data_IF_402877775895
#
_entry.id   IF_402877775895
#
_cell.length_a   1.000
_cell.length_b   1.000
_cell.length_c   1.000
_cell.angle_alpha   90.00
_cell.angle_beta   90.00
_cell.angle_gamma   90.00
#
_symmetry.space_group_name_H-M   'P 1'
#
loop_
_entity.id
_entity.type
_entity.pdbx_description
1 polymer ?
#
# COMPACT_ATOMS: atom_id res chain seq x y z
N UNK A 1 -9.85 -13.63 -10.35
CA UNK A 1 -9.92 -13.03 -9.01
C UNK A 1 -10.61 -12.81 -8.74
N UNK A 2 -11.57 -13.09 -7.83
CA UNK A 2 -12.45 -12.66 -6.98
C UNK A 2 -12.11 -11.32 -6.41
N UNK A 3 -13.00 -10.12 -6.56
CA UNK A 3 -12.77 -8.81 -6.35
C UNK A 3 -12.64 -8.48 -4.32
N UNK A 4 -10.88 -8.58 -4.00
CA UNK A 4 -10.29 -8.71 -2.82
C UNK A 4 -10.94 -7.48 -2.38
N UNK A 5 -11.80 -7.17 -1.27
CA UNK A 5 -12.01 -5.73 -0.59
C UNK A 5 -11.10 -5.50 0.60
N UNK A 6 -10.40 -4.76 0.08
CA UNK A 6 -9.43 -3.95 1.25
C UNK A 6 -9.65 -3.04 1.88
N UNK A 7 -8.73 -2.53 3.02
CA UNK A 7 -8.82 -1.54 3.63
C UNK A 7 -7.41 -0.81 4.11
N UNK A 8 -7.87 0.30 4.45
CA UNK A 8 -5.99 0.85 5.05
C UNK A 8 -6.46 1.91 5.68
N UNK A 9 -5.85 2.84 6.69
CA UNK A 9 -6.07 3.78 7.51
C UNK A 9 -5.12 4.75 7.14
N UNK A 10 -5.39 5.80 6.68
CA UNK A 10 -4.81 6.94 6.31
C UNK A 10 -4.11 7.85 7.45
N UNK A 11 -3.02 8.32 7.09
CA UNK A 11 -2.11 8.63 7.49
C UNK A 11 -2.75 10.42 8.36
N UNK A 12 -4.36 10.77 7.64
CA UNK A 12 -4.94 12.05 8.14
C UNK A 12 -5.53 11.35 9.04
N UNK A 13 -5.51 12.19 10.26
CA UNK A 13 -6.37 11.61 11.26
C UNK A 13 -8.01 11.20 10.88
N UNK A 14 -8.65 10.25 11.56
CA UNK A 14 -9.78 9.70 11.66
C UNK A 14 -10.19 9.57 10.08
N UNK A 15 -9.32 8.69 9.04
CA UNK A 15 -10.33 8.47 7.66
C UNK A 15 -9.48 7.41 7.54
N UNK A 16 -10.43 6.46 6.79
CA UNK A 16 -9.77 5.52 5.93
C UNK A 16 -10.06 5.10 4.64
N UNK A 17 -9.42 4.44 3.33
CA UNK A 17 -9.92 3.82 2.79
C UNK A 17 -10.42 2.37 2.27
N UNK A 18 -11.41 1.90 1.55
CA UNK A 18 -11.42 0.70 0.95
C UNK A 18 -11.40 0.33 -0.20
N UNK A 19 -11.28 -0.47 -0.94
CA UNK A 19 -10.88 -1.10 -2.63
C UNK A 19 -11.54 -2.14 -2.51
N UNK A 20 -12.18 -2.08 -3.91
CA UNK A 20 -12.18 -3.50 -4.68
C UNK A 20 -12.99 -3.43 -5.71
N UNK A 21 -14.60 -2.95 -5.36
CA UNK A 21 -14.89 -2.58 -6.98
C UNK A 21 -14.75 -0.95 -7.45
N UNK A 22 -14.48 -0.28 -6.51
CA UNK A 22 -14.60 1.07 -6.53
C UNK A 22 -13.29 1.65 -4.67
N UNK A 23 -13.22 2.44 -5.08
CA UNK A 23 -12.22 3.35 -4.05
C UNK A 23 -13.09 4.29 -3.10
N UNK A 24 -13.21 4.00 -1.64
CA UNK A 24 -14.35 4.83 -1.17
C UNK A 24 -13.61 5.21 0.01
N UNK A 25 -13.53 6.71 0.56
CA UNK A 25 -13.36 7.24 1.76
C UNK A 25 -14.08 7.47 2.52
N UNK A 26 -13.94 6.88 3.78
CA UNK A 26 -14.51 7.19 5.01
C UNK A 26 -14.06 8.24 6.29
N UNK A 27 -14.95 8.63 6.54
CA UNK A 27 -14.60 9.44 7.75
C UNK A 27 -15.17 8.80 9.54
N UNK A 28 -14.36 8.83 10.10
CA UNK A 28 -14.90 8.08 11.80
C UNK A 28 -15.24 9.15 12.80
N UNK A 29 -16.25 9.02 13.16
CA UNK A 29 -16.44 10.23 13.91
C UNK A 29 -17.05 9.05 15.53
N UNK A 30 -16.79 10.23 16.50
CA UNK A 30 -17.27 9.52 17.93
C UNK A 30 -18.72 9.62 18.25
N UNK A 31 -19.53 10.77 17.66
CA UNK A 31 -20.66 10.63 17.82
C UNK A 31 -20.94 11.04 16.46
N UNK A 32 -22.65 10.42 16.19
CA UNK A 32 -23.56 10.57 15.35
C UNK A 32 -23.58 11.88 14.65
N UNK A 33 -23.05 12.40 13.76
CA UNK A 33 -23.44 13.70 13.24
C UNK A 33 -25.27 14.36 12.98
N UNK A 34 -25.86 14.86 13.45
CA UNK A 34 -27.43 15.07 13.59
C UNK A 34 -27.66 15.50 12.07
N UNK A 35 -27.17 15.36 11.27
CA UNK A 35 -26.95 16.18 9.52
C UNK A 35 -27.01 15.22 8.88
N UNK A 36 -26.66 13.95 8.43
CA UNK A 36 -26.16 13.00 7.49
C UNK A 36 -27.30 12.17 7.75
N UNK A 37 -27.46 12.11 6.43
CA UNK A 37 -28.56 10.55 5.94
C UNK A 37 -27.84 9.46 6.26
N UNK A 38 -28.81 8.50 7.25
CA UNK A 38 -28.55 7.04 7.85
C UNK A 38 -28.02 6.25 6.92
N UNK A 39 -28.26 6.86 5.26
CA UNK A 39 -27.85 6.04 4.45
C UNK A 39 -26.33 5.74 4.06
N UNK A 40 -25.36 6.43 4.68
CA UNK A 40 -24.42 6.56 4.17
C UNK A 40 -23.72 6.42 5.99
N UNK A 41 -24.16 6.12 6.75
CA UNK A 41 -23.34 6.00 8.24
C UNK A 41 -23.43 4.46 8.43
N UNK A 42 -22.28 3.93 8.97
CA UNK A 42 -21.64 2.87 9.50
C UNK A 42 -21.52 2.70 10.93
N UNK A 43 -22.26 1.85 11.78
CA UNK A 43 -21.52 1.44 13.22
C UNK A 43 -20.29 0.73 13.08
N UNK A 44 -19.37 1.00 13.74
CA UNK A 44 -17.96 0.48 13.67
C UNK A 44 -17.89 -0.15 14.77
N UNK A 45 -17.86 0.35 15.82
CA UNK A 45 -18.09 0.19 17.30
C UNK A 45 -18.97 0.45 17.98
N UNK A 46 -18.84 0.47 19.26
CA UNK A 46 -19.73 1.08 20.32
C UNK A 46 -20.16 2.94 20.89
N UNK A 47 -18.74 3.26 20.35
CA UNK A 47 -18.73 4.63 20.30
C UNK A 47 -18.45 5.29 19.11
N UNK A 48 -18.39 4.26 17.63
CA UNK A 48 -17.56 5.06 16.53
C UNK A 48 -18.77 4.56 15.67
N UNK A 49 -18.77 5.63 14.83
CA UNK A 49 -19.43 5.76 13.69
C UNK A 49 -18.54 5.69 12.13
N UNK A 50 -18.23 5.23 11.05
CA UNK A 50 -17.93 5.41 9.91
C UNK A 50 -18.93 5.89 9.30
N UNK A 51 -18.75 7.56 8.16
CA UNK A 51 -19.49 8.10 7.26
C UNK A 51 -18.62 7.71 5.97
N UNK A 52 -19.29 7.54 4.76
CA UNK A 52 -18.89 7.25 3.24
C UNK A 52 -18.79 8.77 3.00
N UNK A 53 -17.91 9.04 2.42
CA UNK A 53 -18.12 11.10 2.38
C UNK A 53 -17.51 10.73 0.33
N UNK A 54 -16.97 9.98 0.03
CA UNK A 54 -16.74 9.38 -1.50
C UNK A 54 -16.32 8.45 -1.93
N UNK A 55 -16.42 7.76 -2.69
CA UNK A 55 -16.80 7.03 -3.98
C UNK A 55 -16.07 7.30 -5.29
N UNK A 56 -14.66 6.65 -5.96
CA UNK A 56 -14.48 6.93 -7.03
C UNK A 56 -14.31 5.53 -7.96
N UNK A 57 -15.19 5.77 -8.93
CA UNK A 57 -15.40 4.24 -9.70
C UNK A 57 -14.33 4.38 -10.88
N UNK A 58 -13.13 5.50 -10.94
CA UNK A 58 -12.66 5.67 -12.50
C UNK A 58 -11.55 4.51 -12.64
N UNK A 59 -11.30 3.98 -11.71
CA UNK A 59 -9.97 3.22 -11.82
C UNK A 59 -10.33 1.93 -11.45
N UNK A 60 -10.76 1.52 -12.57
CA UNK A 60 -10.97 -0.12 -13.06
C UNK A 60 -9.80 -0.96 -13.07
N UNK A 61 -9.91 -1.75 -12.98
CA UNK A 61 -8.58 -2.85 -12.46
C UNK A 61 -7.64 -2.49 -11.71
N UNK A 62 -7.70 -1.64 -10.32
CA UNK A 62 -7.00 -1.30 -9.02
C UNK A 62 -5.94 -2.84 -8.81
N UNK A 63 -4.86 -2.62 -8.35
CA UNK A 63 -4.27 -4.06 -7.94
C UNK A 63 -3.95 -3.92 -6.44
N UNK A 64 -3.17 -2.64 -6.21
CA UNK A 64 -2.58 -2.17 -5.38
C UNK A 64 -2.81 -0.87 -5.02
N UNK A 65 -3.16 0.08 -4.15
CA UNK A 65 -3.17 1.25 -3.35
C UNK A 65 -2.56 1.67 -2.09
N UNK A 66 -1.85 2.50 -2.51
CA UNK A 66 -0.72 3.49 -1.27
C UNK A 66 -1.47 4.72 -0.92
N UNK A 67 -1.64 4.75 0.62
CA UNK A 67 -2.08 6.03 0.71
C UNK A 67 -0.69 7.46 1.04
N UNK A 68 -0.10 8.67 0.44
CA UNK A 68 0.53 9.16 0.97
C UNK A 68 0.75 9.44 1.94
N UNK A 69 2.12 9.41 3.08
CA UNK A 69 2.91 9.15 3.94
C UNK A 69 2.38 10.58 4.87
N UNK A 70 2.77 12.08 4.04
CA UNK A 70 2.77 13.03 4.88
C UNK A 70 1.13 13.14 4.57
N UNK A 71 0.95 13.48 6.42
CA UNK A 71 -0.73 14.23 6.50
C UNK A 71 -0.58 15.76 5.82
N UNK A 72 -0.98 15.53 4.28
CA UNK A 72 -1.05 16.93 3.92
C UNK A 72 -2.84 17.68 3.75
N UNK A 73 -3.54 18.57 3.45
CA UNK A 73 -4.75 19.03 3.61
C UNK A 73 -5.93 17.99 2.78
N UNK A 74 -4.82 17.01 1.52
CA UNK A 74 -6.06 16.40 0.67
C UNK A 74 -5.20 14.78 0.80
N UNK A 75 -6.22 13.72 0.72
CA UNK A 75 -5.58 12.45 0.60
C UNK A 75 -4.96 12.61 -0.68
N UNK A 76 -3.72 12.27 -0.84
CA UNK A 76 -3.06 11.37 -2.33
C UNK A 76 -2.70 10.15 -2.42
N UNK A 77 -3.47 9.50 -3.44
CA UNK A 77 -3.18 8.03 -3.38
C UNK A 77 -1.84 7.79 -4.15
N UNK A 78 -1.75 6.80 -4.85
CA UNK A 78 -1.12 6.16 -5.65
C UNK A 78 -1.94 4.85 -5.62
N UNK A 79 -2.16 4.89 -6.62
CA UNK A 79 -3.12 3.78 -7.53
C UNK A 79 -2.30 2.52 -8.60
N UNK A 80 -1.78 1.29 -8.32
CA UNK A 80 -1.51 0.58 -9.12
C UNK A 80 -2.68 -0.23 -10.03
N UNK A 81 -2.29 -0.39 -11.69
CA UNK A 81 -3.44 -0.82 -12.59
C UNK A 81 -2.70 -2.54 -12.57
N UNK A 82 -3.80 -3.07 -13.55
CA UNK A 82 -3.39 -3.92 -13.91
C UNK A 82 -2.21 -3.84 -15.23
N UNK A 83 -2.40 -2.87 -15.68
CA UNK A 83 -1.25 -2.84 -17.03
C UNK A 83 -0.19 -2.08 -16.30
N UNK A 84 0.53 -1.80 -15.56
CA UNK A 84 1.69 -1.71 -14.71
C UNK A 84 1.82 -0.06 -14.39
N UNK A 85 0.70 0.97 -15.22
CA UNK A 85 0.82 2.20 -14.56
C UNK A 85 0.46 2.18 -12.85
N UNK A 86 1.01 3.44 -12.82
CA UNK A 86 0.11 3.98 -11.55
C UNK A 86 -0.05 5.48 -11.66
N UNK A 87 -1.49 5.28 -11.14
CA UNK A 87 -2.18 6.80 -10.96
C UNK A 87 -2.08 7.39 -9.76
N UNK A 88 -1.51 8.81 -9.73
CA UNK A 88 -1.55 9.56 -8.43
C UNK A 88 -2.86 10.44 -8.61
N UNK A 89 -4.06 9.87 -7.67
CA UNK A 89 -5.25 10.78 -7.72
C UNK A 89 -5.32 11.42 -5.70
N UNK A 90 -6.80 12.01 -6.13
CA UNK A 90 -7.32 12.34 -4.63
C UNK A 90 -8.57 12.29 -5.12
N UNK A 91 -9.24 12.58 -4.01
CA UNK A 91 -11.24 12.31 -4.17
C UNK A 91 -11.54 14.26 -4.50
N UNK A 92 -11.17 15.05 -3.59
CA UNK A 92 -11.28 16.20 -4.19
C UNK A 92 -10.15 17.07 -4.93
N UNK A 93 -9.90 16.88 -6.50
CA UNK A 93 -9.15 17.51 -7.10
C UNK A 93 -9.53 19.09 -7.04
N UNK A 94 -9.11 20.06 -6.37
CA UNK A 94 -8.92 21.72 -6.20
C UNK A 94 -7.44 22.08 -6.62
N UNK A 95 -7.59 23.29 -7.19
CA UNK A 95 -6.35 23.86 -7.11
C UNK A 95 -5.54 24.12 -6.20
N UNK A 96 -6.52 24.02 -4.68
CA UNK A 96 -5.83 24.71 -3.28
C UNK A 96 -5.23 23.35 -2.66
N UNK A 97 -5.56 22.05 -3.23
CA UNK A 97 -5.34 20.84 -2.68
C UNK A 97 -4.32 19.85 -3.27
N UNK A 98 -4.21 20.52 -4.75
CA UNK A 98 -2.99 20.00 -5.16
C UNK A 98 -1.92 20.96 -5.72
N UNK A 99 -1.30 21.47 -4.58
CA UNK A 99 -0.02 22.85 -4.31
C UNK A 99 0.92 22.25 -5.32
N UNK A 100 1.08 20.63 -5.12
CA UNK A 100 2.40 19.98 -5.92
C UNK A 100 2.43 19.74 -7.31
N UNK A 101 1.32 19.79 -7.80
CA UNK A 101 0.68 18.90 -9.15
C UNK A 101 0.84 17.68 -9.56
N UNK A 102 0.65 16.86 -8.23
CA UNK A 102 0.75 15.50 -8.50
C UNK A 102 -0.49 14.66 -9.04
N UNK A 103 -1.40 15.33 -8.67
CA UNK A 103 -2.55 14.91 -9.26
C UNK A 103 -3.30 14.76 -10.61
N UNK A 104 -3.50 13.49 -11.18
CA UNK A 104 -3.92 13.33 -12.61
C UNK A 104 -2.31 13.01 -13.49
N UNK A 105 -1.24 13.27 -12.64
CA UNK A 105 0.05 12.57 -13.21
C UNK A 105 0.04 10.96 -13.23
N UNK A 106 0.27 9.98 -14.49
CA UNK A 106 0.71 8.65 -14.41
C UNK A 106 2.06 8.40 -14.51
N UNK A 107 2.51 7.49 -13.89
CA UNK A 107 3.68 6.75 -13.94
C UNK A 107 3.71 5.63 -14.98
N UNK A 108 4.27 5.48 -16.02
CA UNK A 108 4.28 4.40 -17.25
C UNK A 108 5.29 4.35 -17.45
N UNK A 109 5.76 2.39 -16.61
CA UNK A 109 6.04 1.29 -16.97
C UNK A 109 6.94 1.39 -18.63
N UNK A 110 7.95 1.20 -18.69
CA UNK A 110 7.98 0.78 -20.20
C UNK A 110 7.62 -0.16 -21.16
N UNK A 111 7.37 -0.93 -20.46
CA UNK A 111 6.31 -2.18 -20.86
C UNK A 111 5.22 -2.67 -19.95
N UNK A 112 3.55 -2.46 -20.50
CA UNK A 112 2.89 -2.91 -19.78
C UNK A 112 2.59 -4.19 -19.60
N UNK A 113 2.80 -4.41 -17.97
CA UNK A 113 2.37 -6.21 -16.80
C UNK A 113 1.75 -5.01 -15.59
N UNK A 114 1.37 -6.41 -14.80
CA UNK A 114 0.38 -6.46 -13.67
C UNK A 114 1.44 -5.04 -13.01
N UNK A 115 0.89 -4.46 -12.00
CA UNK A 115 1.38 -4.38 -10.55
C UNK A 115 0.52 -5.20 -9.69
N UNK A 116 1.92 -5.19 -9.10
CA UNK A 116 1.64 -5.92 -7.94
C UNK A 116 1.85 -5.53 -6.65
N UNK A 117 2.06 -4.58 -6.47
CA UNK A 117 2.75 -3.70 -4.95
C UNK A 117 3.08 -2.19 -5.39
N UNK A 118 2.40 -1.36 -4.78
CA UNK A 118 2.36 0.12 -5.16
C UNK A 118 2.49 0.29 -3.13
N UNK A 119 3.90 1.44 -2.98
CA UNK A 119 4.50 2.23 -1.30
C UNK A 119 4.91 2.96 -2.21
N UNK A 120 4.75 4.14 -1.22
CA UNK A 120 4.99 5.54 -1.01
C UNK A 120 5.98 5.18 0.09
N UNK A 121 7.48 5.38 -0.11
CA UNK A 121 8.26 5.69 1.31
C UNK A 121 7.81 6.79 2.26
N UNK A 122 7.64 6.08 3.41
CA UNK A 122 7.23 6.36 5.09
C UNK A 122 7.93 8.00 5.48
N UNK A 123 8.97 7.56 5.32
CA UNK A 123 10.04 8.88 5.35
C UNK A 123 10.51 10.12 4.78
N UNK A 124 10.54 9.49 3.56
CA UNK A 124 11.07 10.33 2.12
C UNK A 124 9.87 10.21 1.08
N UNK A 125 8.67 10.76 1.31
CA UNK A 125 7.74 10.89 0.43
C UNK A 125 7.42 11.02 -0.81
N UNK A 126 8.36 12.11 -1.46
CA UNK A 126 8.44 12.05 -2.70
C UNK A 126 8.62 10.61 -3.88
N UNK A 127 9.55 9.65 -2.28
CA UNK A 127 9.80 8.29 -3.63
C UNK A 127 8.62 7.09 -3.52
N UNK A 128 8.25 6.76 -4.63
CA UNK A 128 7.49 5.61 -4.77
C UNK A 128 8.19 4.07 -5.37
N UNK A 129 7.68 3.24 -4.56
CA UNK A 129 8.05 1.78 -5.03
C UNK A 129 7.03 1.71 -5.51
N UNK A 130 7.15 0.87 -6.98
CA UNK A 130 6.70 -0.08 -7.57
C UNK A 130 6.95 -1.78 -7.87
N UNK A 131 6.21 -2.69 -7.42
CA UNK A 131 6.29 -4.27 -7.95
C UNK A 131 5.69 -4.70 -9.16
N UNK A 132 6.01 -5.06 -9.94
CA UNK A 132 5.56 -5.14 -11.51
C UNK A 132 5.96 -6.65 -11.59
N UNK A 133 5.38 -7.23 -12.70
CA UNK A 133 5.17 -8.84 -13.19
C UNK A 133 7.19 -9.00 -13.94
N UNK A 134 7.07 -9.77 -14.09
CA UNK A 134 8.60 -10.36 -14.77
C UNK A 134 8.75 -9.58 -16.40
N UNK A 135 8.79 -8.87 -17.01
CA UNK A 135 9.42 -9.00 -18.67
C UNK A 135 10.90 -9.09 -18.74
N UNK A 136 11.03 -9.63 -20.02
CA UNK A 136 12.86 -9.82 -20.44
C UNK A 136 13.20 -8.82 -20.11
N UNK A 137 14.09 -8.81 -20.12
CA UNK A 137 15.33 -7.45 -19.64
C UNK A 137 14.90 -5.74 -19.17
N UNK A 138 14.05 -6.53 -18.54
CA UNK A 138 13.43 -4.75 -17.49
C UNK A 138 13.67 -5.26 -16.07
N UNK A 139 13.51 -4.22 -15.47
CA UNK A 139 13.40 -4.05 -13.87
C UNK A 139 11.84 -4.27 -13.34
N UNK A 140 11.49 -5.56 -12.22
CA UNK A 140 10.51 -5.38 -11.95
C UNK A 140 10.05 -4.55 -10.89
N UNK A 141 11.48 -4.33 -9.92
CA UNK A 141 10.94 -2.88 -8.80
C UNK A 141 11.68 -1.34 -9.85
N UNK A 142 10.46 -0.82 -9.71
CA UNK A 142 10.36 0.80 -9.98
C UNK A 142 10.97 1.74 -8.84
N UNK A 143 11.46 2.73 -8.82
CA UNK A 143 11.27 3.79 -7.50
C UNK A 143 11.35 4.90 -8.69
N UNK A 144 10.00 5.61 -8.14
CA UNK A 144 9.82 7.16 -8.93
C UNK A 144 10.24 7.68 -8.06
N UNK A 145 10.10 9.03 -8.42
CA UNK A 145 10.54 10.46 -8.08
C UNK A 145 9.56 11.54 -8.11
N UNK A 146 8.12 11.10 -7.30
CA UNK A 146 6.71 12.15 -7.72
C UNK A 146 7.10 13.69 -7.99
N UNK A 147 8.15 14.37 -7.43
CA UNK A 147 8.69 15.07 -7.58
C UNK A 147 9.08 15.62 -8.81
N UNK A 148 9.86 14.70 -9.50
CA UNK A 148 10.19 15.01 -10.72
C UNK A 148 8.84 14.57 -12.05
N UNK A 149 7.65 14.59 -11.58
CA UNK A 149 6.37 14.92 -12.55
C UNK A 149 6.18 16.01 -12.22
N UNK A 150 6.27 16.66 -11.69
CA UNK A 150 5.50 17.81 -11.06
C UNK A 150 6.53 19.51 -11.74
N UNK A 151 7.60 19.22 -11.80
CA UNK A 151 8.50 20.01 -12.85
C UNK A 151 7.99 19.78 -14.73
N UNK A 152 7.66 19.24 -14.80
CA UNK A 152 6.95 19.35 -16.16
C UNK A 152 5.73 20.34 -16.26
N UNK A 153 5.14 21.22 -15.54
CA UNK A 153 4.39 22.33 -15.51
C UNK A 153 5.60 23.25 -15.55
N UNK A 154 6.19 23.86 -16.18
CA UNK A 154 6.77 25.57 -16.29
C UNK A 154 8.31 25.72 -15.69
N UNK A 155 8.80 26.35 -16.22
CA UNK A 155 10.14 27.21 -16.12
C UNK A 155 9.90 28.33 -16.82
N UNK A 156 8.74 27.91 -18.27
CA UNK A 156 8.16 29.23 -19.01
C UNK A 156 7.11 29.11 -18.97
N UNK A 157 6.57 30.08 -18.27
CA UNK A 157 5.12 30.82 -18.74
C UNK A 157 4.47 31.43 -17.94
N UNK A 158 4.23 32.81 -17.19
CA UNK A 158 3.67 33.57 -16.52
C UNK A 158 2.20 33.47 -16.88
N UNK A 159 1.71 33.67 -15.40
CA UNK A 159 0.13 33.34 -15.11
C UNK A 159 -0.33 34.58 -16.24
N UNK A 160 -1.40 33.95 -17.26
CA UNK A 160 -1.82 34.38 -17.84
C UNK A 160 -3.26 33.74 -18.32
N UNK A 161 -4.69 33.90 -17.25
CA UNK A 161 -5.86 33.66 -18.09
C UNK A 161 -6.08 32.47 -18.45
N UNK A 162 -7.24 31.62 -17.97
CA UNK A 162 -8.17 31.09 -18.05
C UNK A 162 -8.91 30.41 -19.18
N UNK A 163 -8.67 29.37 -19.44
CA UNK A 163 -9.89 29.01 -20.59
C UNK A 163 -10.18 27.13 -20.35
N UNK A 164 -11.10 26.35 -19.67
CA UNK A 164 -11.19 25.56 -19.73
C UNK A 164 -11.54 24.94 -21.00
N UNK A 165 -11.37 23.74 -21.62
CA UNK A 165 -12.11 22.99 -22.50
C UNK A 165 -11.83 21.05 -22.35
N UNK A 166 -13.34 20.48 -22.20
CA UNK A 166 -13.04 19.08 -21.90
C UNK A 166 -12.95 18.51 -23.36
N UNK A 167 -12.29 17.29 -23.79
CA UNK A 167 -13.03 16.73 -24.66
C UNK A 167 -11.73 15.09 -24.77
N UNK A 168 -12.39 14.30 -24.60
CA UNK A 168 -12.55 12.69 -25.17
C UNK A 168 -12.11 13.13 -26.68
N UNK A 169 -11.25 12.14 -27.55
CA UNK A 169 -11.57 12.21 -28.27
C UNK A 169 -10.57 12.11 -29.07
N UNK A 170 -9.63 10.04 -29.80
CA UNK A 170 -9.26 10.10 -31.17
C UNK A 170 -8.25 10.98 -32.19
N UNK A 171 -7.13 10.87 -32.55
CA UNK A 171 -7.07 11.52 -33.52
C UNK A 171 -6.14 10.68 -34.15
N UNK A 172 -6.62 10.69 -35.64
CA UNK A 172 -5.90 9.83 -36.95
C UNK A 172 -4.60 10.98 -37.63
N UNK A 173 -4.29 10.43 -38.58
CA UNK A 173 -3.18 11.17 -39.13
C UNK A 173 -3.69 11.78 -40.42
N UNK A 174 -2.40 12.70 -40.72
CA UNK A 174 -2.40 13.57 -42.17
C UNK A 174 -1.08 14.04 -41.97
N UNK A 175 -0.66 14.42 -43.51
CA UNK A 175 0.37 13.92 -43.69
C UNK A 175 1.21 15.19 -44.61
N UNK A 176 2.33 15.76 -44.35
CA UNK A 176 3.21 16.61 -45.23
C UNK A 176 3.81 18.19 -44.77
N UNK A 177 5.03 18.61 -44.54
CA UNK A 177 5.39 19.90 -44.88
C UNK A 177 6.35 20.22 -44.00
N UNK A 178 7.53 20.17 -44.35
CA UNK A 178 8.93 20.17 -43.86
C UNK A 178 9.05 21.70 -42.98
N UNK A 179 9.52 21.64 -41.84
CA UNK A 179 9.44 22.86 -40.89
C UNK A 179 10.02 21.91 -39.82
N UNK A 180 11.23 21.85 -39.27
CA UNK A 180 11.35 21.46 -37.69
C UNK A 180 10.43 21.94 -36.44
N UNK A 181 9.41 21.24 -36.59
CA UNK A 181 8.21 21.43 -35.10
C UNK A 181 9.30 20.04 -34.54
N UNK A 182 10.16 20.69 -33.48
CA UNK A 182 9.91 20.15 -31.94
C UNK A 182 8.57 19.47 -31.53
N UNK A 183 8.48 18.32 -32.03
CA UNK A 183 7.20 18.16 -31.36
C UNK A 183 7.74 18.00 -29.81
N UNK A 184 7.34 18.27 -28.86
CA UNK A 184 7.18 18.68 -27.76
C UNK A 184 7.00 17.19 -27.19
N UNK A 185 8.11 16.02 -26.95
CA UNK A 185 8.03 14.67 -26.58
C UNK A 185 7.42 15.10 -25.39
N UNK A 186 6.39 14.20 -25.16
CA UNK A 186 5.70 14.41 -23.76
C UNK A 186 6.73 13.40 -23.06
N UNK A 187 7.59 14.09 -21.94
CA UNK A 187 8.75 13.79 -21.15
C UNK A 187 8.16 12.86 -20.04
N UNK A 188 7.86 11.46 -21.01
CA UNK A 188 7.43 10.05 -20.14
C UNK A 188 8.82 10.56 -18.89
N UNK A 189 8.19 10.61 -17.67
CA UNK A 189 9.32 10.58 -17.01
C UNK A 189 9.53 8.80 -16.46
N UNK A 190 11.40 8.80 -16.13
CA UNK A 190 11.97 7.76 -16.49
C UNK A 190 11.98 7.44 -14.50
N UNK A 191 11.63 6.02 -14.55
CA UNK A 191 12.00 5.87 -13.38
C UNK A 191 13.59 5.83 -12.90
N UNK A 192 14.24 6.83 -11.32
CA UNK A 192 15.28 6.75 -10.53
C UNK A 192 15.74 5.55 -10.41
N UNK A 193 15.25 4.69 -10.31
CA UNK A 193 16.25 2.94 -9.90
C UNK A 193 15.24 1.96 -10.46
N UNK A 194 15.99 1.15 -11.00
CA UNK A 194 15.51 -0.29 -11.65
C UNK A 194 16.10 -1.71 -10.69
N UNK A 195 15.09 -2.52 -10.41
CA UNK A 195 15.94 -3.14 -9.76
C UNK A 195 15.14 -5.01 -10.18
N UNK A 196 15.63 -5.78 -10.40
CA UNK A 196 15.21 -7.25 -10.46
C UNK A 196 15.09 -7.57 -11.80
N UNK A 197 16.26 -7.39 -12.54
CA UNK A 197 16.29 -7.73 -14.03
C UNK A 197 15.51 -9.12 -14.48
N UNK A 198 14.19 -8.99 -15.37
CA UNK A 198 13.54 -10.23 -15.50
C UNK A 198 13.06 -11.54 -14.58
N UNK A 199 13.27 -10.26 -13.05
CA UNK A 199 12.13 -11.46 -11.63
C UNK A 199 11.05 -10.73 -11.68
N UNK A 200 10.06 -11.17 -11.40
CA UNK A 200 8.60 -10.61 -10.30
C UNK A 200 8.54 -10.22 -9.47
N UNK A 201 8.33 -9.06 -9.56
CA UNK A 201 8.50 -8.31 -7.75
C UNK A 201 6.72 -8.84 -7.16
N UNK A 202 6.82 -9.49 -6.10
CA UNK A 202 5.58 -10.02 -5.08
C UNK A 202 5.10 -8.70 -4.51
N UNK A 203 5.68 -8.33 -3.05
CA UNK A 203 5.29 -7.59 -1.98
C UNK A 203 6.56 -6.41 -2.06
N UNK A 204 6.69 -5.36 -1.41
CA UNK A 204 7.71 -4.06 -1.38
C UNK A 204 7.46 -4.05 -0.28
N UNK A 205 8.51 -3.45 1.01
CA UNK A 205 8.41 -2.30 1.83
C UNK A 205 9.66 -1.69 2.54
N UNK A 206 9.56 -0.60 2.89
CA UNK A 206 10.33 0.61 2.97
C UNK A 206 10.78 0.19 4.46
N UNK A 207 12.40 0.75 4.57
CA UNK A 207 12.66 0.50 6.53
C UNK A 207 12.83 2.22 6.74
N UNK A 208 12.40 2.47 8.01
CA UNK A 208 11.84 3.36 8.28
C UNK A 208 13.09 3.98 9.33
N UNK A 209 14.27 3.60 9.97
CA UNK A 209 15.40 4.35 10.28
C UNK A 209 16.39 4.27 8.63
N UNK A 210 16.33 3.72 7.82
CA UNK A 210 16.87 3.85 6.58
C UNK A 210 16.13 4.04 5.45
N UNK A 211 15.85 5.24 5.17
CA UNK A 211 14.72 5.59 4.15
C UNK A 211 15.17 4.98 2.82
N UNK A 212 16.49 4.94 2.18
CA UNK A 212 16.83 4.70 1.32
C UNK A 212 17.14 3.27 1.03
N UNK A 213 16.95 2.16 2.28
CA UNK A 213 16.90 0.96 2.17
C UNK A 213 15.21 0.76 2.00
N UNK A 214 14.92 -0.27 0.89
CA UNK A 214 14.36 -1.34 0.89
C UNK A 214 14.03 -2.83 0.46
N UNK A 215 13.27 -3.66 1.21
CA UNK A 215 13.18 -4.89 1.01
C UNK A 215 11.87 -5.09 0.01
N UNK A 216 12.29 -6.41 -1.14
CA UNK A 216 11.49 -7.08 -2.57
C UNK A 216 11.57 -8.62 -2.02
N UNK A 217 10.06 -9.15 -2.08
CA UNK A 217 9.75 -10.47 -2.26
C UNK A 217 9.88 -10.46 -3.88
N UNK A 218 10.70 -11.41 -4.10
CA UNK A 218 11.49 -11.27 -5.72
C UNK A 218 11.51 -13.01 -6.17
N UNK A 219 10.66 -13.21 -7.68
CA UNK A 219 10.53 -14.39 -8.31
C UNK A 219 10.02 -15.71 -7.65
N UNK A 220 9.10 -15.36 -6.56
CA UNK A 220 8.46 -16.70 -5.88
C UNK A 220 9.36 -17.30 -4.85
N UNK A 221 10.61 -16.84 -4.77
CA UNK A 221 11.76 -17.71 -3.99
C UNK A 221 12.65 -17.08 -3.51
N UNK A 222 12.77 -16.00 -3.55
CA UNK A 222 13.40 -14.60 -3.04
C UNK A 222 13.48 -13.79 -2.02
N UNK A 223 14.24 -13.38 -1.22
CA UNK A 223 13.72 -11.98 -0.42
C UNK A 223 15.26 -11.08 -0.41
N UNK A 224 15.19 -10.06 -1.70
CA UNK A 224 15.94 -9.02 -1.61
C UNK A 224 16.45 -8.07 -0.63
N UNK A 225 17.07 -7.19 -0.67
CA UNK A 225 16.98 -6.03 0.25
C UNK A 225 18.18 -4.89 -0.57
N UNK A 226 17.76 -3.99 -1.40
CA UNK A 226 18.13 -3.26 -1.82
C UNK A 226 18.50 -1.61 -1.00
N UNK A 227 19.97 -0.43 -1.76
CA UNK A 227 20.13 0.83 -1.01
C UNK A 227 19.76 1.44 -2.42
N UNK A 228 19.25 2.82 -2.42
CA UNK A 228 19.17 3.39 -3.19
C UNK A 228 20.65 3.86 -3.38
N UNK A 229 21.42 4.45 -2.61
CA UNK A 229 22.18 4.68 -2.59
C UNK A 229 23.54 3.91 -3.45
N UNK A 230 23.71 3.11 -3.37
CA UNK A 230 24.53 1.90 -4.37
C UNK A 230 23.51 0.74 -5.65
N UNK A 231 23.13 1.72 -6.15
CA UNK A 231 22.15 0.81 -7.53
C UNK A 231 22.36 -0.30 -8.06
N UNK A 232 23.43 -0.44 -7.84
CA UNK A 232 24.32 -1.49 -8.52
C UNK A 232 24.05 -2.57 -8.01
N UNK A 233 24.14 -2.55 -6.23
CA UNK A 233 24.93 -3.58 -5.47
C UNK A 233 23.30 -4.19 -4.63
N UNK A 234 23.17 -5.06 -4.69
CA UNK A 234 22.28 -5.66 -3.39
C UNK A 234 23.08 -5.90 -2.09
N UNK A 235 22.08 -5.26 -1.13
CA UNK A 235 22.59 -5.63 0.19
C UNK A 235 22.87 -6.97 1.02
N UNK A 236 21.57 -7.65 0.74
CA UNK A 236 21.30 -8.79 1.45
C UNK A 236 20.11 -9.46 0.63
N UNK A 237 20.32 -11.06 0.61
CA UNK A 237 19.20 -11.96 0.02
C UNK A 237 19.13 -13.08 0.82
N UNK A 238 18.04 -13.80 0.66
CA UNK A 238 17.77 -14.78 1.48
C UNK A 238 16.34 -15.96 0.46
N UNK A 239 17.12 -16.88 0.12
CA UNK A 239 16.21 -17.72 -0.49
C UNK A 239 14.95 -18.26 0.31
N UNK A 240 14.00 -17.73 0.38
CA UNK A 240 12.68 -18.54 0.63
C UNK A 240 11.71 -18.25 -0.20
N UNK A 241 10.73 -19.05 0.34
CA UNK A 241 8.98 -19.25 -0.45
C UNK A 241 8.02 -17.99 -0.01
N UNK A 242 8.23 -17.43 1.33
CA UNK A 242 8.00 -16.21 2.15
C UNK A 242 8.37 -15.08 1.71
N UNK A 243 7.56 -15.10 0.05
CA UNK A 243 7.90 -13.72 -0.79
C UNK A 243 6.76 -12.70 -0.63
N UNK A 244 5.24 -12.61 0.18
CA UNK A 244 4.05 -12.32 0.01
C UNK A 244 4.18 -11.54 1.34
N UNK A 245 3.37 -10.12 1.35
CA UNK A 245 3.65 -9.31 2.43
C UNK A 245 4.59 -9.18 3.29
N UNK A 246 5.91 -9.34 2.46
CA UNK A 246 6.95 -8.97 3.19
C UNK A 246 6.75 -7.41 3.95
N UNK A 247 6.56 -7.19 5.23
CA UNK A 247 7.18 -5.86 5.82
C UNK A 247 7.91 -5.62 7.11
N UNK A 248 8.51 -4.60 7.00
CA UNK A 248 9.26 -4.36 8.38
C UNK A 248 8.62 -3.59 9.49
N UNK A 249 9.84 -4.06 10.87
CA UNK A 249 9.22 -3.78 11.86
C UNK A 249 9.44 -2.25 11.77
N UNK A 250 8.21 -1.44 12.14
CA UNK A 250 8.00 0.09 12.17
C UNK A 250 9.20 0.84 13.60
N UNK A 251 9.16 0.25 14.22
CA UNK A 251 10.08 0.20 15.47
C UNK A 251 11.45 -0.29 15.37
N UNK A 252 11.68 -1.18 14.67
CA UNK A 252 12.88 -1.93 14.68
C UNK A 252 13.33 -2.32 13.30
N UNK A 253 14.28 -1.66 12.47
CA UNK A 253 14.39 -1.99 11.33
C UNK A 253 15.35 -3.37 10.97
N UNK A 254 15.44 -4.09 12.13
CA UNK A 254 16.08 -5.27 12.29
C UNK A 254 15.68 -6.18 12.05
N UNK A 255 13.98 -5.89 11.77
CA UNK A 255 13.08 -7.01 11.82
C UNK A 255 12.06 -7.12 10.55
N UNK A 256 12.09 -8.12 10.10
CA UNK A 256 11.17 -8.05 8.66
C UNK A 256 10.44 -9.46 9.02
N UNK A 257 8.81 -9.45 8.35
CA UNK A 257 7.98 -10.38 8.91
C UNK A 257 7.90 -10.70 7.07
N UNK A 258 7.19 -11.67 6.44
CA UNK A 258 6.86 -12.37 5.26
C UNK A 258 6.09 -13.79 5.73
N UNK A 259 5.25 -14.13 4.66
CA UNK A 259 4.25 -15.18 4.46
C UNK A 259 4.57 -15.85 3.42
N UNK A 260 4.12 -16.97 3.09
CA UNK A 260 3.75 -18.24 2.37
C UNK A 260 2.79 -18.66 3.02
N UNK A 261 1.94 -19.29 1.91
CA UNK A 261 0.67 -20.46 2.01
C UNK A 261 0.65 -20.95 3.26
N UNK A 262 1.90 -21.83 3.71
CA UNK A 262 1.63 -22.79 4.95
C UNK A 262 2.33 -21.93 6.42
N UNK A 263 3.09 -20.96 6.54
CA UNK A 263 4.06 -20.16 7.14
C UNK A 263 4.32 -18.85 7.16
N UNK A 264 4.14 -18.24 8.45
CA UNK A 264 4.36 -16.74 8.56
C UNK A 264 6.25 -17.19 8.73
N UNK A 265 6.87 -16.11 8.42
CA UNK A 265 8.47 -16.65 8.45
C UNK A 265 9.00 -14.95 9.14
N UNK A 266 9.36 -14.77 10.09
CA UNK A 266 10.30 -14.24 10.71
C UNK A 266 12.12 -13.52 10.83
N UNK A 267 12.15 -12.44 10.01
CA UNK A 267 13.58 -12.02 9.31
C UNK A 267 14.70 -11.71 10.39
N UNK A 268 15.77 -11.71 10.42
CA UNK A 268 16.97 -10.52 10.93
C UNK A 268 17.65 -10.75 9.94
N UNK A 269 17.59 -9.12 9.45
CA UNK A 269 18.55 -8.88 8.43
C UNK A 269 20.08 -8.69 8.47
N UNK A 270 20.35 -8.76 9.84
CA UNK A 270 21.43 -8.91 10.25
C UNK A 270 22.35 -9.84 9.82
N UNK A 271 21.48 -11.30 9.63
CA UNK A 271 21.71 -12.91 9.77
C UNK A 271 20.22 -13.16 8.82
N UNK A 272 20.75 -12.99 7.68
CA UNK A 272 20.15 -12.91 6.67
C UNK A 272 19.76 -14.59 5.77
N UNK A 273 20.43 -15.60 5.80
CA UNK A 273 20.40 -16.59 5.36
C UNK A 273 19.41 -17.39 5.91
N UNK A 274 18.81 -17.38 7.01
CA UNK A 274 17.39 -18.10 7.30
C UNK A 274 16.73 -17.72 8.48
N UNK A 275 15.36 -17.98 7.98
CA UNK A 275 14.76 -17.05 9.13
C UNK A 275 14.93 -17.36 10.84
N UNK A 276 14.51 -16.07 11.41
CA UNK A 276 14.90 -16.54 13.25
C UNK A 276 13.81 -17.39 13.58
N UNK A 277 12.62 -17.46 13.08
CA UNK A 277 11.67 -17.88 13.67
C UNK A 277 10.54 -18.26 12.67
N UNK A 278 9.65 -19.64 12.36
CA UNK A 278 8.19 -19.84 11.72
C UNK A 278 7.08 -19.74 12.65
N UNK A 279 6.10 -19.15 11.85
CA UNK A 279 5.01 -19.69 12.76
C UNK A 279 4.23 -20.20 11.98
N UNK A 280 3.78 -21.49 12.28
CA UNK A 280 2.84 -22.56 11.55
C UNK A 280 1.45 -21.87 11.56
N UNK A 281 0.73 -21.38 10.68
CA UNK A 281 -0.67 -20.85 10.91
C UNK A 281 -1.95 -21.97 10.31
N UNK A 282 -2.82 -22.15 10.65
CA UNK A 282 -3.51 -23.70 10.41
C UNK A 282 -4.08 -23.17 9.45
N UNK A 283 -4.31 -22.01 8.28
CA UNK A 283 -4.72 -21.91 7.22
C UNK A 283 -3.99 -21.11 6.18
N UNK A 284 -4.27 -20.99 5.21
CA UNK A 284 -3.89 -20.18 4.02
C UNK A 284 -3.61 -18.49 4.63
N UNK A 285 -2.25 -18.05 4.64
CA UNK A 285 -2.26 -16.76 5.08
C UNK A 285 -2.67 -15.56 3.78
N UNK A 286 -3.50 -14.38 4.05
CA UNK A 286 -3.67 -13.67 3.14
C UNK A 286 -3.27 -12.61 3.58
N UNK A 287 -2.92 -11.68 4.67
CA UNK A 287 -2.08 -11.03 5.18
C UNK A 287 -1.63 -10.45 6.51
N UNK A 288 -0.26 -10.10 6.65
CA UNK A 288 0.34 -9.85 7.91
C UNK A 288 0.46 -8.28 7.67
N UNK A 289 0.48 -7.99 8.92
CA UNK A 289 0.93 -6.21 9.33
C UNK A 289 1.66 -6.17 10.41
N UNK A 290 2.44 -5.11 10.90
CA UNK A 290 3.45 -4.97 12.01
C UNK A 290 2.49 -4.00 12.79
N UNK A 291 2.08 -3.41 14.02
CA UNK A 291 1.55 -2.81 14.76
C UNK A 291 2.47 -1.88 15.00
N UNK A 292 2.21 -0.45 14.40
CA UNK A 292 2.88 0.80 14.47
C UNK A 292 3.21 1.50 15.36
N UNK A 293 1.98 1.47 16.78
CA UNK A 293 2.38 2.03 17.97
C UNK A 293 2.81 1.03 18.59
N UNK A 294 2.47 -0.67 19.05
CA UNK A 294 3.46 -1.62 19.57
C UNK A 294 4.63 -2.22 18.92
N UNK A 295 6.05 -2.34 19.52
CA UNK A 295 7.23 -2.61 19.11
C UNK A 295 7.28 -4.25 18.27
N UNK A 296 6.13 -5.12 19.40
CA UNK A 296 6.99 -6.23 19.21
C UNK A 296 5.56 -7.00 18.66
N UNK A 297 4.59 -6.31 18.40
CA UNK A 297 2.89 -7.05 17.61
C UNK A 297 2.75 -6.95 16.21
N UNK A 298 2.68 -8.12 15.70
CA UNK A 298 2.20 -8.60 14.14
C UNK A 298 1.14 -9.31 14.28
N UNK A 299 0.23 -8.84 13.43
CA UNK A 299 -0.85 -9.02 12.93
C UNK A 299 -0.47 -10.22 11.93
N UNK A 300 -1.64 -11.30 11.57
CA UNK A 300 -2.05 -12.04 10.49
C UNK A 300 -3.65 -12.25 10.35
N UNK A 301 -3.63 -12.65 9.00
CA UNK A 301 -5.17 -12.96 8.57
C UNK A 301 -4.78 -14.12 7.94
N UNK A 302 -5.54 -15.32 8.18
CA UNK A 302 -6.11 -16.46 7.95
C UNK A 302 -7.26 -16.06 6.83
N UNK A 303 -7.04 -17.32 5.60
CA UNK A 303 -8.32 -17.70 4.35
C UNK A 303 -9.06 -18.13 5.16
N UNK A 304 -10.36 -17.40 4.69
CA UNK A 304 -11.94 -17.80 5.39
C UNK A 304 -11.78 -17.84 6.74
N UNK A 305 -11.15 -16.84 7.71
CA UNK A 305 -11.21 -16.91 8.99
C UNK A 305 -11.78 -15.70 9.01
N UNK A 306 -12.66 -15.63 10.35
CA UNK A 306 -13.31 -14.50 10.99
C UNK A 306 -12.53 -14.66 11.94
N UNK A 307 -11.73 -14.52 12.10
CA UNK A 307 -10.61 -13.98 13.30
C UNK A 307 -9.34 -13.93 12.72
N UNK A 308 -8.60 -12.49 13.28
CA UNK A 308 -7.41 -12.06 13.43
C UNK A 308 -6.26 -13.25 14.56
N UNK A 309 -4.88 -13.20 14.33
CA UNK A 309 -4.03 -13.77 15.03
C UNK A 309 -3.19 -12.84 15.31
N UNK A 310 -2.36 -12.55 16.70
CA UNK A 310 -1.97 -11.57 16.99
C UNK A 310 -0.56 -12.00 17.45
N UNK A 311 0.61 -11.81 17.31
CA UNK A 311 1.66 -12.54 17.94
C UNK A 311 2.36 -11.37 18.78
N UNK A 312 2.58 -11.62 19.94
CA UNK A 312 3.46 -10.95 20.88
C UNK A 312 4.95 -11.50 20.78
N UNK A 313 5.87 -10.86 19.59
CA UNK A 313 7.24 -11.23 19.75
C UNK A 313 8.41 -10.54 19.89
N UNK A 314 9.18 -11.65 21.14
CA UNK A 314 10.04 -10.39 22.18
C UNK A 314 11.01 -11.14 21.65
N UNK A 315 11.83 -10.30 21.40
CA UNK A 315 13.60 -10.59 21.14
C UNK A 315 14.41 -10.19 22.27
N UNK A 316 15.18 -11.54 22.69
CA UNK A 316 15.79 -11.45 24.08
C UNK A 316 17.18 -10.46 23.87
N UNK A 317 17.81 -9.72 24.81
CA UNK A 317 19.07 -8.70 23.94
C UNK A 317 20.39 -9.66 24.67
N UNK A 318 19.87 -11.06 25.48
CA UNK A 318 21.17 -11.17 25.82
C UNK A 318 21.88 -12.08 24.97
N UNK A 319 21.78 -13.18 23.79
CA UNK A 319 22.13 -13.88 23.22
C UNK A 319 21.81 -13.65 22.04
N UNK A 320 23.40 -13.90 21.19
CA UNK A 320 22.67 -14.07 19.48
C UNK A 320 22.30 -14.83 19.01
N UNK A 321 21.94 -16.60 19.55
CA UNK A 321 21.54 -17.69 19.22
C UNK A 321 20.16 -18.11 20.08
N UNK A 322 19.58 -16.54 20.76
CA UNK A 322 18.19 -17.12 21.60
C UNK A 322 16.88 -16.69 20.50
N UNK A 323 16.46 -18.27 20.30
CA UNK A 323 15.10 -18.21 19.41
C UNK A 323 14.08 -17.19 20.59
N UNK A 324 13.45 -16.13 19.41
CA UNK A 324 12.32 -15.05 20.19
C UNK A 324 11.38 -15.57 20.87
N UNK A 325 11.00 -14.82 21.54
CA UNK A 325 9.56 -15.88 22.45
C UNK A 325 8.29 -15.06 21.47
N UNK A 326 7.38 -15.77 21.32
CA UNK A 326 6.66 -15.38 20.50
C UNK A 326 4.83 -15.88 20.97
N UNK A 327 4.26 -15.14 21.37
CA UNK A 327 2.99 -15.41 22.03
C UNK A 327 2.01 -15.01 21.63
N UNK A 328 0.97 -15.91 20.94
CA UNK A 328 -0.17 -15.91 20.27
C UNK A 328 -1.43 -15.53 21.05
N UNK A 329 -2.09 -14.80 20.28
CA UNK A 329 -3.20 -14.01 20.45
C UNK A 329 -4.56 -14.19 19.85
N UNK A 330 -5.46 -14.59 20.09
CA UNK A 330 -6.57 -14.74 18.74
C UNK A 330 -7.63 -13.67 19.29
N UNK A 331 -7.51 -12.49 18.46
CA UNK A 331 -9.17 -11.78 18.33
C UNK A 331 -10.21 -12.35 17.47
N UNK A 332 -10.93 -12.36 17.67
CA UNK A 332 -12.83 -12.46 17.15
C UNK A 332 -13.11 -10.77 17.26
N UNK A 333 -13.29 -10.32 15.89
CA UNK A 333 -13.96 -9.39 15.94
C UNK A 333 -15.67 -9.36 16.06
N UNK A 334 -16.55 -8.34 16.31
CA UNK A 334 -17.71 -8.77 16.41
C UNK A 334 -18.71 -9.12 15.37
N UNK A 335 -18.13 -9.50 14.43
CA UNK A 335 -19.03 -10.08 13.22
C UNK A 335 -18.61 -11.95 12.80
N UNK A 336 -19.27 -12.48 12.39
CA UNK A 336 -19.35 -13.95 12.34
C UNK A 336 -18.84 -14.11 10.73
N UNK A 337 -18.51 -12.95 9.79
CA UNK A 337 -18.58 -13.17 8.61
C UNK A 337 -16.75 -13.54 8.11
N UNK A 338 -16.16 -13.46 7.27
CA UNK A 338 -15.08 -13.95 7.03
C UNK A 338 -14.37 -12.30 6.54
N UNK A 339 -13.55 -12.14 7.46
CA UNK A 339 -12.69 -10.69 7.20
C UNK A 339 -12.03 -11.00 5.39
N UNK A 340 -11.66 -10.24 4.94
CA UNK A 340 -11.00 -10.16 3.69
C UNK A 340 -9.73 -9.10 3.89
N UNK A 341 -9.74 -8.28 4.82
CA UNK A 341 -8.49 -7.39 4.76
C UNK A 341 -8.75 -6.13 6.66
N UNK A 342 -7.67 -6.08 6.64
CA UNK A 342 -7.17 -5.59 8.04
C UNK A 342 -6.44 -3.93 8.18
N UNK A 343 -6.29 -3.51 8.75
CA UNK A 343 -5.59 -2.16 9.09
C UNK A 343 -5.10 -1.61 10.05
N UNK A 344 -4.20 -1.52 10.90
CA UNK A 344 -3.48 -0.98 12.09
C UNK A 344 -3.98 0.84 12.12
N UNK A 345 -4.59 1.13 13.45
CA UNK A 345 -4.64 2.59 13.27
C UNK A 345 -3.07 3.11 13.23
N UNK A 346 -2.30 4.18 12.67
CA UNK A 346 -1.17 4.97 12.47
C UNK A 346 -0.69 5.44 13.54
N UNK A 347 -1.79 5.68 14.71
CA UNK A 347 -0.79 6.57 15.71
C UNK A 347 -1.77 6.08 17.14
N UNK A 348 -3.18 6.14 16.91
CA UNK A 348 -4.21 5.19 17.91
C UNK A 348 -3.67 3.86 18.24
N UNK A 349 -2.95 3.97 19.60
CA UNK A 349 -2.12 2.49 20.19
C UNK A 349 -3.39 1.18 20.21
N UNK A 350 -3.02 0.41 20.19
CA UNK A 350 -3.67 -0.91 19.46
C UNK A 350 -4.97 -0.98 18.82
N UNK A 351 -5.16 0.36 18.30
CA UNK A 351 -6.35 -0.07 17.30
C UNK A 351 -6.22 -0.38 15.98
N UNK A 352 -7.11 -1.17 15.67
CA UNK A 352 -7.26 -1.71 14.26
C UNK A 352 -8.79 -1.73 13.49
N UNK A 353 -8.93 -1.63 12.20
CA UNK A 353 -9.87 -1.62 11.65
C UNK A 353 -10.37 -3.09 11.10
N UNK A 354 -11.25 -3.69 10.80
CA UNK A 354 -11.19 -5.02 10.20
C UNK A 354 -12.69 -5.20 9.07
N UNK A 355 -12.52 -5.62 7.74
CA UNK A 355 -13.33 -5.76 6.69
C UNK A 355 -13.92 -6.88 6.44
N UNK A 356 -15.31 -7.04 6.35
CA UNK A 356 -15.69 -8.48 5.61
C UNK A 356 -16.57 -8.23 4.61
N UNK A 357 -17.14 -8.73 4.47
CA UNK A 357 -18.06 -9.08 2.86
C UNK A 357 -19.18 -9.82 3.49
N UNK A 358 -20.29 -9.06 3.74
CA UNK A 358 -21.75 -9.58 3.73
C UNK A 358 -22.51 -10.32 2.53
N UNK A 359 -22.32 -11.53 2.19
CA UNK A 359 -23.39 -12.43 1.36
C UNK A 359 -25.01 -12.21 1.90
N UNK A 360 -25.26 -11.00 1.28
CA UNK A 360 -26.67 -11.29 0.45
C UNK A 360 -26.69 -11.11 -0.65
N UNK A 361 -27.00 -12.41 -1.69
CA UNK A 361 -26.82 -12.56 -3.42
C UNK A 361 -27.07 -10.83 -4.26
N UNK A 362 -27.86 -10.18 -3.76
CA UNK A 362 -28.46 -9.07 -4.81
C UNK A 362 -27.55 -7.62 -4.03
N UNK A 363 -27.24 -7.54 -2.51
CA UNK A 363 -26.94 -6.28 -2.09
C UNK A 363 -25.81 -6.94 -1.61
N UNK A 364 -24.29 -6.37 -1.72
CA UNK A 364 -23.13 -7.05 -1.27
C UNK A 364 -23.33 -5.34 -0.54
N UNK A 365 -23.59 -5.47 1.02
CA UNK A 365 -23.18 -4.88 1.80
C UNK A 365 -21.92 -4.73 2.37
N UNK A 366 -21.06 -3.94 2.49
CA UNK A 366 -19.70 -3.98 2.96
C UNK A 366 -19.59 -3.86 4.93
N UNK A 367 -19.88 -4.68 5.66
CA UNK A 367 -19.46 -4.92 7.16
C UNK A 367 -18.43 -4.60 7.10
N UNK A 368 -18.21 -3.51 8.72
CA UNK A 368 -17.26 -2.98 9.42
C UNK A 368 -16.85 -3.62 10.59
N UNK A 369 -16.21 -4.14 10.60
CA UNK A 369 -16.33 -4.71 12.38
C UNK A 369 -14.97 -3.78 12.70
N UNK A 370 -15.03 -3.00 13.57
CA UNK A 370 -13.80 -2.51 14.36
C UNK A 370 -14.04 -2.81 16.15
N UNK A 371 -12.86 -3.56 16.47
CA UNK A 371 -13.15 -3.94 18.03
C UNK A 371 -11.64 -4.60 17.97
N UNK A 372 -10.04 -4.06 18.48
CA UNK A 372 -10.40 -3.92 19.66
C UNK A 372 -9.17 -3.06 19.90
N UNK A 373 -9.40 -2.06 21.29
CA UNK A 373 -7.76 -1.30 22.19
C UNK A 373 -7.29 -2.70 22.83
N UNK A 374 -6.28 -2.94 22.65
CA UNK A 374 -5.62 -3.81 23.65
C UNK A 374 -5.14 -3.11 25.04
N UNK A 375 -6.36 -2.43 25.71
CA UNK A 375 -6.15 -1.65 27.27
C UNK A 375 -5.31 -3.56 27.76
N UNK A 376 -4.37 -3.29 28.54
CA UNK A 376 -4.65 -4.22 29.00
C UNK A 376 -5.21 -3.83 30.45
N UNK A 377 -6.04 -4.32 30.94
CA UNK A 377 -6.28 -4.14 32.60
C UNK A 377 -4.98 -4.65 33.16
#
# INVERSE_FOLDING_TARGET
MTGKLEIQWSPIENKFITWGAGICLYEVYSTLPEAVPNSHVFKISESHYAELKMTNSNFNYTRSIDVYPKCEADLLLAIGLTNGRVSLATFHPSPEHDVRGYVGKELVPRHARCCNDVLFNPVEGNLLAVGLDKYRADGSVLIWDINRLSSTLGSDCLPMRQSSIVSSGSLSVSVSGAAATATAAVEVAKPTHEFGTSETAYSLTWFRGSPKVMAAGMNGKQIKVYDLRDPNKMINSTFTKGVYGVCTNPNNDRYLASFYDTQICLWDIRNFEKPIYLIPPEKGVVQIAWCPTKQSALASLQRDSSVLDIFDIQHTSSSEEAEPTVLERVITPGSPHNITSFSWHPTDYNRLLTIALSGKRKIKKNIFSCFLIFSRK
#
